data_IF_149326947906
#
_entry.id   IF_149326947906
#
_cell.length_a   1.000
_cell.length_b   1.000
_cell.length_c   1.000
_cell.angle_alpha   90.00
_cell.angle_beta   90.00
_cell.angle_gamma   90.00
#
_symmetry.space_group_name_H-M   'P 1'
#
loop_
_entity.id
_entity.type
_entity.pdbx_description
1 polymer ?
#
# COMPACT_ATOMS: atom_id res chain seq x y z
N UNK A 1 11.78 1.51 9.59
CA UNK A 1 10.64 1.04 8.34
C UNK A 1 9.86 1.84 8.61
N UNK A 2 9.33 3.33 7.72
CA UNK A 2 7.50 3.67 7.85
C UNK A 2 6.95 3.72 7.01
N UNK A 3 5.62 3.42 6.26
CA UNK A 3 4.79 3.52 5.65
C UNK A 3 3.56 4.28 5.73
N UNK A 4 3.15 5.23 4.89
CA UNK A 4 1.75 5.59 4.21
C UNK A 4 1.42 5.13 2.96
N UNK A 5 0.06 4.75 4.10
CA UNK A 5 -0.73 3.68 2.85
C UNK A 5 -1.77 4.68 2.84
N UNK A 6 -2.44 4.74 0.97
CA UNK A 6 -3.73 5.03 0.80
C UNK A 6 -4.65 3.82 0.46
N UNK A 7 -5.80 3.94 0.81
CA UNK A 7 -6.77 2.67 0.12
C UNK A 7 -7.42 3.76 -1.07
N UNK A 8 -7.31 2.97 -2.52
CA UNK A 8 -7.65 4.11 -3.67
C UNK A 8 -8.66 3.47 -4.42
N UNK A 9 -9.67 4.08 -4.75
CA UNK A 9 -9.78 3.25 -6.12
C UNK A 9 -9.16 2.86 -7.04
N UNK A 10 -8.43 4.14 -7.97
CA UNK A 10 -6.87 3.74 -8.51
C UNK A 10 -5.83 4.54 -8.31
N UNK A 11 -4.62 4.45 -8.65
CA UNK A 11 -3.39 5.09 -8.53
C UNK A 11 -2.54 5.23 -9.91
N UNK A 12 -1.92 5.96 -10.06
CA UNK A 12 -0.40 5.80 -11.10
C UNK A 12 0.77 6.79 -10.91
N UNK A 13 2.17 6.20 -11.33
CA UNK A 13 2.96 7.02 -11.33
C UNK A 13 3.49 7.35 -13.16
N UNK A 14 4.03 8.79 -12.93
CA UNK A 14 4.03 9.25 -14.63
C UNK A 14 5.39 9.56 -14.35
N UNK A 15 5.89 9.45 -15.52
CA UNK A 15 7.57 10.15 -15.66
C UNK A 15 8.12 10.72 -17.03
N UNK A 16 8.56 12.31 -16.79
CA UNK A 16 8.69 12.82 -17.97
C UNK A 16 6.76 12.94 -18.68
N UNK A 17 6.10 12.46 -18.15
CA UNK A 17 4.58 12.98 -19.28
C UNK A 17 3.88 11.50 -19.59
N UNK A 18 4.90 10.36 -19.62
CA UNK A 18 4.83 8.69 -19.50
C UNK A 18 4.26 8.01 -18.66
N UNK A 19 2.82 7.38 -18.63
CA UNK A 19 2.59 6.42 -17.41
C UNK A 19 3.56 5.56 -17.58
N UNK A 20 4.02 5.40 -16.68
CA UNK A 20 4.92 4.48 -15.97
C UNK A 20 4.12 3.25 -15.75
N UNK A 21 3.47 3.06 -14.77
CA UNK A 21 2.52 2.02 -13.86
C UNK A 21 1.29 2.68 -13.39
N UNK A 22 0.40 1.74 -13.19
CA UNK A 22 -0.78 1.81 -13.00
C UNK A 22 -1.67 0.95 -12.42
N UNK A 23 -2.74 1.04 -11.44
CA UNK A 23 -3.53 0.08 -10.48
C UNK A 23 -4.49 0.49 -10.01
N UNK A 24 -6.25 -0.32 -10.38
CA UNK A 24 -7.27 0.29 -10.11
C UNK A 24 -7.66 0.14 -8.72
N UNK A 25 -8.30 -0.23 -8.32
CA UNK A 25 -9.04 -0.83 -6.51
C UNK A 25 -7.46 -1.25 -5.74
N UNK A 26 -6.99 -0.79 -5.06
CA UNK A 26 -5.97 -1.16 -3.86
C UNK A 26 -5.07 -0.55 -3.23
N UNK A 27 -3.74 -0.63 -3.03
CA UNK A 27 -3.71 0.06 -1.74
C UNK A 27 -2.53 1.02 -2.83
N UNK A 28 -1.89 2.37 -2.57
CA UNK A 28 -1.04 3.00 -2.94
C UNK A 28 -0.11 3.40 -1.27
N UNK A 29 1.57 3.00 -1.65
CA UNK A 29 1.81 2.99 -0.48
C UNK A 29 3.14 3.72 -0.67
N UNK A 30 3.60 4.98 -0.51
CA UNK A 30 4.63 5.90 0.09
C UNK A 30 5.63 5.00 1.14
N UNK A 31 6.98 4.66 0.64
CA UNK A 31 7.80 3.76 1.75
C UNK A 31 8.87 4.72 1.80
N UNK A 32 9.09 5.15 3.18
CA UNK A 32 10.23 5.51 3.93
C UNK A 32 11.49 4.93 4.55
N UNK A 33 12.49 4.85 3.87
CA UNK A 33 13.52 3.87 4.83
C UNK A 33 14.57 4.19 5.04
N UNK A 34 15.23 4.23 6.26
CA UNK A 34 16.07 4.50 6.89
C UNK A 34 17.35 3.33 7.40
N UNK A 35 18.63 4.36 7.45
CA UNK A 35 19.52 3.20 7.60
C UNK A 35 19.64 1.84 8.57
N UNK A 36 18.84 2.21 9.83
CA UNK A 36 18.82 1.12 11.05
C UNK A 36 18.23 0.12 10.15
N UNK A 37 17.09 0.39 9.39
CA UNK A 37 15.74 -0.54 8.89
C UNK A 37 16.46 -2.20 7.99
N UNK A 38 15.92 -3.32 8.83
CA UNK A 38 16.15 -4.80 8.27
C UNK A 38 15.36 -4.95 7.45
N UNK A 39 15.72 -6.50 6.69
CA UNK A 39 14.94 -7.38 5.95
C UNK A 39 13.29 -7.06 7.26
N UNK A 40 13.87 -8.02 8.20
CA UNK A 40 12.68 -7.84 9.04
C UNK A 40 11.82 -6.55 9.62
N UNK A 41 12.19 -5.54 9.24
CA UNK A 41 11.00 -4.47 9.63
C UNK A 41 10.72 -4.50 8.39
N UNK A 42 10.89 -5.02 7.10
CA UNK A 42 10.09 -5.08 5.52
C UNK A 42 8.91 -6.16 5.42
N UNK A 43 9.28 -7.39 6.32
CA UNK A 43 8.89 -8.66 6.54
C UNK A 43 7.56 -8.29 7.65
N UNK A 44 7.57 -7.86 8.43
CA UNK A 44 6.61 -7.60 9.65
C UNK A 44 5.63 -6.25 8.63
N UNK A 45 6.47 -5.36 7.92
CA UNK A 45 4.86 -4.49 7.33
C UNK A 45 4.60 -5.15 5.75
N UNK A 46 5.29 -5.38 5.42
CA UNK A 46 4.53 -6.58 4.10
C UNK A 46 3.37 -7.57 4.58
N UNK A 47 3.50 -8.36 6.18
CA UNK A 47 1.99 -9.25 6.44
C UNK A 47 1.22 -8.22 7.12
N UNK A 48 1.95 -7.38 7.89
CA UNK A 48 0.71 -5.94 8.44
C UNK A 48 -0.01 -5.84 7.48
N UNK A 49 0.33 -5.02 6.32
CA UNK A 49 -0.21 -4.07 5.26
C UNK A 49 -0.91 -5.32 4.65
N UNK A 50 -0.51 -6.70 3.79
CA UNK A 50 -1.03 -7.69 4.12
C UNK A 50 -2.83 -8.27 4.08
N UNK A 51 -2.94 -7.82 5.78
CA UNK A 51 -3.56 -8.09 6.59
C UNK A 51 -4.74 -7.30 6.87
N UNK A 52 -4.40 -5.92 6.59
CA UNK A 52 -5.10 -4.75 6.83
C UNK A 52 -6.35 -4.68 6.20
N UNK A 53 -7.20 -4.53 6.99
CA UNK A 53 -8.78 -4.80 7.12
C UNK A 53 -9.09 -3.61 6.50
N UNK A 54 -9.20 -2.81 5.92
CA UNK A 54 -9.74 -1.71 5.73
C UNK A 54 -10.27 -1.63 4.00
N UNK A 55 -10.82 -2.88 3.28
CA UNK A 55 -11.47 -2.73 2.23
C UNK A 55 -12.88 -3.40 2.80
N UNK A 56 -13.88 -3.07 2.12
CA UNK A 56 -15.06 -3.38 2.29
C UNK A 56 -15.65 -4.25 2.11
N UNK A 57 -16.42 -5.27 3.14
CA UNK A 57 -17.21 -6.81 3.01
C UNK A 57 -18.45 -5.95 1.68
N UNK A 58 -19.24 -7.24 2.21
CA UNK A 58 -20.66 -7.60 1.15
C UNK A 58 -21.45 -6.73 2.01
N UNK A 59 -21.51 -6.38 3.21
CA UNK A 59 -22.27 -5.07 4.02
C UNK A 59 -22.12 -3.69 3.65
N UNK A 60 -20.78 -3.42 3.32
CA UNK A 60 -20.25 -2.24 3.06
C UNK A 60 -19.54 -1.86 4.41
N UNK A 61 -18.62 -2.81 5.40
CA UNK A 61 -18.07 -2.52 6.50
C UNK A 61 -16.67 -2.98 5.98
N UNK A 62 -15.57 -1.97 6.77
CA UNK A 62 -14.15 -2.52 6.48
C UNK A 62 -14.02 -3.82 7.46
N UNK A 63 -14.05 -4.73 6.62
CA UNK A 63 -13.13 -6.27 6.91
C UNK A 63 -12.61 -6.84 6.39
N UNK A 64 -12.48 -6.62 5.29
CA UNK A 64 -11.49 -7.33 4.23
C UNK A 64 -10.28 -6.42 3.68
N UNK A 65 -9.18 -7.24 3.86
CA UNK A 65 -7.66 -7.06 3.43
C UNK A 65 -7.36 -7.29 2.06
#
# INVERSE_FOLDING_TARGET
MRVVIQRVSHASVTINGVCKSAIQEGFMILVGIEEADTKEDADWLCKKITGLRVFDDENGVMNKS
#
